data_IF_454865036532
#
_entry.id   IF_454865036532
#
_cell.length_a   1.000
_cell.length_b   1.000
_cell.length_c   1.000
_cell.angle_alpha   90.00
_cell.angle_beta   90.00
_cell.angle_gamma   90.00
#
_symmetry.space_group_name_H-M   'P 1'
#
loop_
_entity.id
_entity.type
_entity.pdbx_description
1 polymer ?
#
# COMPACT_ATOMS: atom_id res chain seq x y z
N UNK A 1 -5.30 -9.43 -70.16
CA UNK A 1 -4.36 -8.86 -71.24
C UNK A 1 -3.18 -8.68 -70.34
N UNK A 2 -2.03 -9.02 -70.42
CA UNK A 2 -0.28 -9.04 -69.54
C UNK A 2 -0.74 -8.24 -67.69
N UNK A 3 -0.45 -8.93 -67.15
CA UNK A 3 0.65 -9.72 -66.69
C UNK A 3 2.38 -8.91 -66.36
N UNK A 4 2.46 -8.52 -64.97
CA UNK A 4 4.09 -8.95 -64.74
C UNK A 4 4.38 -8.48 -63.40
N UNK A 5 4.20 -9.56 -62.72
CA UNK A 5 5.48 -9.98 -61.87
C UNK A 5 6.60 -10.26 -62.29
N UNK A 6 7.98 -10.41 -61.48
CA UNK A 6 8.00 -10.39 -59.98
C UNK A 6 9.47 -9.38 -59.77
N UNK A 7 10.28 -9.62 -58.41
CA UNK A 7 11.57 -9.91 -58.66
C UNK A 7 11.48 -10.27 -57.31
N UNK A 8 12.25 -11.31 -56.67
CA UNK A 8 12.81 -11.91 -55.53
C UNK A 8 14.27 -11.41 -54.96
N UNK A 9 14.49 -10.92 -53.77
CA UNK A 9 16.31 -10.78 -53.91
C UNK A 9 16.10 -11.75 -52.45
N UNK A 10 16.39 -13.04 -52.22
CA UNK A 10 16.83 -13.60 -50.70
C UNK A 10 17.73 -13.41 -50.69
N UNK A 11 18.77 -13.00 -49.58
CA UNK A 11 19.81 -13.10 -48.77
C UNK A 11 19.77 -13.16 -47.70
N UNK A 12 19.82 -14.61 -47.05
CA UNK A 12 20.62 -15.03 -45.94
C UNK A 12 21.64 -15.87 -46.67
N UNK A 13 22.69 -16.73 -45.78
CA UNK A 13 23.07 -16.52 -44.18
C UNK A 13 24.45 -16.33 -43.54
N UNK A 14 24.33 -16.32 -42.60
CA UNK A 14 25.47 -17.11 -41.67
C UNK A 14 25.33 -16.11 -39.92
N UNK A 15 26.02 -17.16 -38.49
CA UNK A 15 25.60 -16.77 -37.68
C UNK A 15 26.74 -16.38 -36.95
N UNK A 16 27.00 -15.97 -35.60
CA UNK A 16 27.54 -15.25 -34.85
C UNK A 16 27.14 -16.31 -33.40
N UNK A 17 27.94 -17.33 -32.75
CA UNK A 17 27.70 -17.64 -31.50
C UNK A 17 28.35 -17.18 -30.55
N UNK A 18 27.65 -17.07 -29.41
CA UNK A 18 27.90 -17.02 -28.29
C UNK A 18 26.92 -16.94 -27.42
N UNK A 19 26.91 -18.42 -26.49
CA UNK A 19 26.03 -18.71 -25.77
C UNK A 19 27.00 -18.20 -24.07
N UNK A 20 26.66 -17.66 -23.25
CA UNK A 20 27.12 -17.41 -22.19
C UNK A 20 26.14 -18.55 -20.95
N UNK A 21 26.53 -19.92 -20.94
CA UNK A 21 25.79 -20.24 -20.03
C UNK A 21 26.27 -20.15 -18.24
N UNK A 22 25.81 -19.43 -17.69
CA UNK A 22 26.01 -19.67 -16.19
C UNK A 22 24.76 -20.46 -15.66
N UNK A 23 24.90 -21.71 -15.12
CA UNK A 23 24.36 -22.45 -14.31
C UNK A 23 24.93 -22.41 -12.92
N UNK A 24 23.73 -22.15 -12.03
CA UNK A 24 23.84 -22.19 -10.57
C UNK A 24 23.27 -23.24 -9.91
N UNK A 25 23.85 -24.40 -10.04
CA UNK A 25 23.35 -25.22 -9.43
C UNK A 25 23.37 -25.28 -7.91
N UNK A 26 22.78 -25.08 -6.91
CA UNK A 26 22.26 -25.12 -5.72
C UNK A 26 21.20 -26.18 -5.03
N UNK A 27 20.99 -27.45 -5.57
CA UNK A 27 20.30 -28.46 -5.13
C UNK A 27 20.81 -28.97 -3.84
N UNK A 28 19.94 -28.06 -2.87
CA UNK A 28 19.78 -28.26 -1.16
C UNK A 28 18.45 -28.85 -0.84
N UNK A 29 18.65 -30.63 -0.81
CA UNK A 29 17.56 -31.40 -1.16
C UNK A 29 17.29 -31.56 0.53
N UNK A 30 15.55 -30.94 0.96
CA UNK A 30 15.47 -30.89 2.02
C UNK A 30 14.38 -32.47 1.89
N UNK A 31 14.73 -33.25 2.54
CA UNK A 31 13.87 -34.17 2.92
C UNK A 31 12.76 -33.90 4.10
N UNK A 32 11.63 -34.41 3.67
CA UNK A 32 10.64 -34.23 4.84
C UNK A 32 9.70 -35.96 5.15
N UNK A 33 9.78 -36.05 6.23
CA UNK A 33 9.62 -37.57 6.31
C UNK A 33 8.81 -37.57 7.90
N UNK A 34 7.70 -37.87 8.23
CA UNK A 34 6.37 -37.61 8.79
C UNK A 34 6.64 -38.29 10.43
N UNK A 35 5.58 -38.17 11.23
CA UNK A 35 5.67 -39.13 12.50
C UNK A 35 5.54 -40.46 12.64
N UNK A 36 5.64 -40.73 14.21
CA UNK A 36 4.26 -41.64 14.46
C UNK A 36 4.12 -41.27 16.06
N UNK A 37 3.61 -41.98 16.62
CA UNK A 37 2.65 -40.84 17.59
C UNK A 37 2.53 -41.81 19.15
N UNK A 38 2.46 -40.93 20.41
CA UNK A 38 2.43 -41.46 21.56
C UNK A 38 1.02 -40.45 22.41
N UNK A 39 0.46 -41.25 22.28
CA UNK A 39 -0.39 -41.03 24.04
C UNK A 39 -0.88 -42.45 24.48
N UNK A 40 -0.98 -43.25 25.80
CA UNK A 40 -1.74 -41.86 26.77
C UNK A 40 -1.04 -42.63 27.94
N UNK A 41 -1.63 -41.71 28.95
CA UNK A 41 -1.51 -42.23 30.27
C UNK A 41 -1.66 -40.92 31.56
N UNK A 42 -3.04 -40.45 31.88
CA UNK A 42 -3.56 -40.72 33.13
C UNK A 42 -3.16 -40.49 34.48
N UNK A 43 -3.80 -40.14 35.22
CA UNK A 43 -3.68 -39.91 36.83
C UNK A 43 -3.38 -38.55 37.45
N UNK A 44 -4.89 -37.79 37.89
CA UNK A 44 -5.29 -37.53 38.73
C UNK A 44 -4.13 -36.24 39.60
N UNK A 45 -5.08 -34.86 40.00
CA UNK A 45 -5.99 -34.85 40.54
C UNK A 45 -6.47 -33.46 40.59
N UNK A 46 -7.76 -33.26 40.28
CA UNK A 46 -8.52 -32.30 41.03
C UNK A 46 -8.60 -32.35 42.58
N UNK A 47 -8.57 -31.51 43.59
CA UNK A 47 -9.50 -31.36 44.29
C UNK A 47 -9.66 -29.75 44.44
N UNK A 48 -10.85 -29.31 45.07
CA UNK A 48 -11.49 -27.94 44.64
C UNK A 48 -11.56 -27.41 46.78
N UNK A 49 -11.41 -26.12 46.19
CA UNK A 49 -12.20 -24.84 47.74
C UNK A 49 -12.44 -25.45 49.13
N UNK A 50 -12.31 -24.55 50.28
CA UNK A 50 -13.29 -23.25 49.95
C UNK A 50 -11.99 -22.09 51.07
N UNK A 51 -12.61 -20.57 50.99
CA UNK A 51 -12.29 -19.81 51.71
C UNK A 51 -12.84 -18.50 51.34
N UNK A 52 -14.28 -18.62 52.02
CA UNK A 52 -14.99 -17.45 52.04
C UNK A 52 -15.18 -17.00 53.48
N UNK A 53 -14.19 -15.86 54.10
CA UNK A 53 -14.33 -14.72 54.57
C UNK A 53 -14.32 -13.38 54.30
N UNK A 54 -15.36 -12.96 54.69
CA UNK A 54 -16.03 -11.80 54.39
C UNK A 54 -15.84 -10.75 55.87
N UNK A 55 -15.27 -9.32 55.54
CA UNK A 55 -14.61 -8.90 56.81
C UNK A 55 -15.23 -7.38 56.48
N UNK A 56 -16.78 -7.17 56.22
CA UNK A 56 -16.99 -5.62 56.26
C UNK A 56 -17.25 -5.25 57.51
N UNK A 57 -16.13 -4.38 57.38
CA UNK A 57 -16.64 -2.77 58.97
C UNK A 57 -16.53 -1.60 58.28
N UNK A 58 -17.49 -1.19 58.97
CA UNK A 58 -18.31 -0.18 58.49
C UNK A 58 -18.23 1.14 59.36
N UNK A 59 -17.19 2.10 59.44
CA UNK A 59 -17.18 2.81 60.39
C UNK A 59 -17.83 4.47 59.57
N UNK A 60 -19.03 4.11 60.37
CA UNK A 60 -19.65 5.75 59.99
C UNK A 60 -19.29 6.51 60.92
N UNK A 61 -17.83 7.79 60.06
CA UNK A 61 -17.86 8.82 60.77
C UNK A 61 -18.58 9.90 59.91
N UNK A 62 -19.23 10.97 60.80
CA UNK A 62 -19.91 12.06 60.51
C UNK A 62 -18.83 12.79 60.84
N UNK A 63 -18.16 13.39 60.12
CA UNK A 63 -17.11 14.69 60.33
C UNK A 63 -17.57 15.54 59.42
N UNK A 64 -17.82 16.39 59.89
CA UNK A 64 -18.21 18.11 59.15
C UNK A 64 -17.06 18.82 58.91
N UNK A 65 -16.97 18.70 57.74
CA UNK A 65 -15.47 19.66 56.88
C UNK A 65 -15.77 21.11 56.28
N UNK A 66 -15.19 22.01 56.67
CA UNK A 66 -15.18 23.31 55.94
C UNK A 66 -15.03 23.29 54.54
N UNK A 67 -16.09 24.25 53.90
CA UNK A 67 -15.87 24.17 52.70
C UNK A 67 -14.66 24.75 51.94
N UNK A 68 -13.83 24.05 51.11
CA UNK A 68 -12.65 24.54 50.44
C UNK A 68 -13.35 25.15 49.21
N UNK A 69 -12.88 26.68 49.09
CA UNK A 69 -13.33 27.53 47.99
C UNK A 69 -12.67 26.79 46.92
N UNK A 70 -13.39 25.71 45.97
CA UNK A 70 -12.56 25.26 44.72
C UNK A 70 -12.87 26.61 43.49
N UNK A 71 -11.97 27.90 43.16
CA UNK A 71 -12.43 28.34 42.18
C UNK A 71 -12.88 27.37 40.76
N UNK A 72 -13.78 27.42 40.68
CA UNK A 72 -14.47 27.22 38.77
C UNK A 72 -13.95 27.84 38.27
N UNK A 73 -12.71 27.51 37.04
CA UNK A 73 -12.88 28.46 35.86
C UNK A 73 -13.94 28.07 35.42
N UNK A 74 -14.71 29.37 34.44
CA UNK A 74 -15.64 28.60 33.48
C UNK A 74 -15.73 27.40 32.58
N UNK A 75 -16.30 26.25 32.38
CA UNK A 75 -16.34 25.87 31.74
C UNK A 75 -16.59 25.72 30.36
N UNK A 76 -15.76 26.35 29.84
CA UNK A 76 -15.35 26.76 27.72
C UNK A 76 -15.50 25.27 27.36
N UNK A 77 -16.27 25.09 26.76
CA UNK A 77 -16.03 23.96 25.42
C UNK A 77 -15.13 22.94 26.01
N UNK A 78 -15.47 21.64 26.03
CA UNK A 78 -14.67 20.50 26.31
C UNK A 78 -14.57 20.63 24.58
N UNK A 79 -12.81 20.12 24.17
CA UNK A 79 -12.82 19.66 22.97
C UNK A 79 -12.63 18.14 23.26
N UNK A 80 -13.67 17.09 22.37
CA UNK A 80 -13.66 16.06 22.92
C UNK A 80 -12.51 15.75 22.32
N UNK A 81 -11.67 14.46 23.96
CA UNK A 81 -10.70 14.23 23.29
C UNK A 81 -10.32 13.23 22.04
N UNK A 82 -9.14 13.82 21.71
CA UNK A 82 -8.63 13.10 20.61
C UNK A 82 -8.66 11.61 20.29
N UNK A 83 -9.96 11.03 19.54
CA UNK A 83 -9.82 9.26 20.23
C UNK A 83 -7.94 9.06 20.22
N UNK A 84 -8.14 8.05 20.79
CA UNK A 84 -6.53 7.72 21.07
C UNK A 84 -6.66 6.06 20.05
N UNK A 85 -6.42 6.53 18.99
CA UNK A 85 -6.76 5.93 17.95
C UNK A 85 -5.06 5.54 17.75
N UNK A 86 -4.85 4.12 17.99
CA UNK A 86 -3.11 3.88 17.53
C UNK A 86 -2.69 4.02 15.88
N UNK A 87 -1.77 4.28 15.45
CA UNK A 87 -1.33 4.19 13.89
C UNK A 87 -1.46 3.21 13.21
N UNK A 88 -2.06 1.87 14.11
CA UNK A 88 -2.68 0.83 13.20
C UNK A 88 -4.09 0.60 12.66
N UNK A 89 -4.62 1.58 13.80
CA UNK A 89 -6.30 1.91 13.70
C UNK A 89 -6.36 2.95 12.57
N UNK A 90 -6.07 4.05 12.42
CA UNK A 90 -5.88 5.38 11.68
C UNK A 90 -5.63 4.14 9.87
N UNK A 91 -4.28 3.41 10.14
CA UNK A 91 -4.20 2.71 8.82
C UNK A 91 -4.96 1.71 7.93
N UNK A 92 -6.41 1.41 8.65
CA UNK A 92 -6.96 0.68 8.05
C UNK A 92 -7.79 1.41 6.82
N UNK A 93 -8.16 2.54 7.53
CA UNK A 93 -9.35 3.25 7.03
C UNK A 93 -8.71 4.78 6.39
N UNK A 94 -7.98 4.05 5.27
CA UNK A 94 -7.26 5.82 4.75
C UNK A 94 -8.11 6.16 3.28
N UNK A 95 -8.39 7.38 3.53
CA UNK A 95 -9.52 7.68 2.48
C UNK A 95 -8.70 7.75 0.81
N UNK A 96 -9.44 7.42 0.24
CA UNK A 96 -9.07 7.32 -1.19
C UNK A 96 -10.22 8.09 -1.98
N UNK A 97 -9.68 8.24 -3.24
CA UNK A 97 -10.06 9.40 -4.01
C UNK A 97 -9.86 10.62 -4.47
N UNK A 98 -10.37 11.81 -5.10
CA UNK A 98 -9.40 12.78 -5.14
C UNK A 98 -10.08 13.53 -3.66
N UNK A 99 -9.48 14.73 -3.50
CA UNK A 99 -9.53 16.20 -2.41
C UNK A 99 -9.28 16.98 -3.45
N UNK A 100 -10.26 18.29 -3.62
CA UNK A 100 -10.43 20.05 -4.28
C UNK A 100 -9.96 18.89 -5.74
N UNK A 101 -10.17 18.31 -6.14
CA UNK A 101 -9.81 18.01 -7.63
C UNK A 101 -8.29 17.46 -8.26
N UNK A 102 -8.00 17.03 -6.73
CA UNK A 102 -5.92 16.77 -6.54
C UNK A 102 -6.37 14.89 -6.22
N UNK A 103 -5.04 14.48 -6.49
CA UNK A 103 -5.13 13.12 -6.12
C UNK A 103 -4.76 13.53 -4.60
N UNK A 104 -4.99 12.83 -3.30
CA UNK A 104 -4.71 13.14 -1.88
C UNK A 104 -3.28 12.72 -1.78
N UNK A 105 -2.99 13.34 -0.74
CA UNK A 105 -1.35 13.54 0.17
C UNK A 105 -1.31 11.81 0.37
N UNK A 106 -0.09 11.65 0.72
CA UNK A 106 0.68 10.29 1.31
C UNK A 106 0.19 10.04 2.86
N UNK A 107 -0.34 9.47 3.83
CA UNK A 107 -0.78 9.72 4.87
C UNK A 107 0.39 9.38 5.52
N UNK A 108 0.99 10.42 7.13
CA UNK A 108 1.96 9.66 7.55
C UNK A 108 1.61 8.62 8.16
N UNK A 109 0.80 7.70 8.65
CA UNK A 109 0.53 6.66 9.25
C UNK A 109 0.89 5.38 8.40
N UNK A 110 1.25 5.63 7.11
CA UNK A 110 1.96 4.62 6.23
C UNK A 110 2.97 4.94 5.69
N UNK A 111 3.91 3.64 5.51
CA UNK A 111 5.12 3.87 5.03
C UNK A 111 5.26 3.56 3.76
N UNK A 112 4.12 2.91 3.28
CA UNK A 112 4.07 2.07 1.68
C UNK A 112 3.19 3.32 0.97
N UNK A 113 3.40 4.46 1.05
CA UNK A 113 2.92 5.32 0.11
C UNK A 113 3.80 6.10 -0.98
N UNK A 114 3.30 6.29 -2.39
CA UNK A 114 3.76 7.44 -2.34
C UNK A 114 2.91 8.09 -3.43
N UNK A 115 2.59 9.84 -3.22
CA UNK A 115 1.69 10.41 -4.30
C UNK A 115 2.46 11.91 -4.84
N UNK A 116 2.12 12.03 -6.09
CA UNK A 116 2.39 12.95 -6.33
C UNK A 116 1.45 14.74 -6.32
N UNK A 117 0.61 14.32 -4.82
CA UNK A 117 0.69 15.19 -4.07
C UNK A 117 1.91 16.05 -2.99
N UNK A 118 2.07 17.28 -2.95
CA UNK A 118 3.10 17.94 -2.33
C UNK A 118 2.80 17.87 -0.71
N UNK A 119 2.05 17.63 -0.26
CA UNK A 119 1.51 17.56 1.01
C UNK A 119 2.05 16.88 1.60
N UNK A 120 3.28 15.72 1.30
CA UNK A 120 3.46 14.47 2.15
C UNK A 120 5.04 14.51 1.61
N UNK A 121 5.75 13.82 2.43
CA UNK A 121 7.08 13.41 2.66
C UNK A 121 7.57 12.45 1.65
N UNK A 122 6.61 11.65 1.38
CA UNK A 122 6.77 10.68 0.19
C UNK A 122 6.09 10.93 -1.11
N UNK A 123 6.54 12.31 -1.60
CA UNK A 123 6.40 12.74 -2.82
C UNK A 123 7.21 12.58 -3.87
N UNK A 124 6.27 12.24 -5.46
CA UNK A 124 7.10 11.73 -6.46
C UNK A 124 6.52 12.98 -7.56
N UNK A 125 7.15 12.91 -8.70
CA UNK A 125 6.84 13.90 -9.55
C UNK A 125 5.39 13.54 -10.40
N UNK A 126 4.81 14.54 -10.91
CA UNK A 126 4.13 13.83 -11.73
C UNK A 126 4.44 13.42 -13.12
N UNK A 127 4.07 12.43 -13.94
CA UNK A 127 4.66 11.77 -15.26
C UNK A 127 3.66 12.77 -16.34
N UNK A 128 5.12 13.05 -17.44
CA UNK A 128 4.37 13.75 -18.71
C UNK A 128 4.00 12.65 -19.91
N UNK A 129 2.88 12.75 -19.93
CA UNK A 129 2.52 12.06 -21.26
C UNK A 129 3.23 12.53 -22.42
N UNK A 130 3.02 11.41 -23.37
CA UNK A 130 3.99 11.67 -24.58
C UNK A 130 2.87 11.94 -25.52
N UNK A 131 2.60 13.19 -26.51
CA UNK A 131 2.57 13.36 -27.51
C UNK A 131 1.47 12.27 -28.10
N UNK A 132 1.94 11.25 -28.82
CA UNK A 132 1.67 9.99 -29.27
C UNK A 132 -0.16 9.45 -28.88
N UNK A 133 -0.10 10.12 -27.49
CA UNK A 133 -0.40 8.89 -26.15
C UNK A 133 -1.45 9.98 -25.70
N UNK A 134 -1.75 11.34 -25.92
CA UNK A 134 -2.65 12.02 -25.37
C UNK A 134 -4.23 11.67 -25.51
N UNK A 135 -4.76 11.43 -26.39
CA UNK A 135 -6.31 10.79 -26.65
C UNK A 135 -6.75 9.35 -25.94
N UNK A 136 -5.40 8.90 -25.82
CA UNK A 136 -5.48 7.65 -25.22
C UNK A 136 -4.96 7.09 -23.86
N UNK A 137 -4.61 8.22 -23.16
CA UNK A 137 -3.54 7.88 -21.81
C UNK A 137 -4.13 6.84 -20.99
N UNK A 138 -5.44 6.89 -20.33
CA UNK A 138 -6.54 6.44 -19.40
C UNK A 138 -6.39 4.81 -20.09
N UNK A 139 -6.65 4.75 -21.35
CA UNK A 139 -6.83 3.03 -21.83
C UNK A 139 -5.43 2.24 -21.66
N UNK A 140 -4.38 3.23 -22.58
CA UNK A 140 -3.13 3.04 -22.34
C UNK A 140 -2.41 2.26 -20.89
N UNK A 141 -2.78 3.33 -19.91
CA UNK A 141 -2.41 3.24 -18.49
C UNK A 141 -3.49 2.20 -17.87
N UNK A 142 -4.73 1.50 -17.99
CA UNK A 142 -5.17 0.70 -17.67
C UNK A 142 -4.64 -0.59 -18.08
N UNK A 143 -4.24 -1.25 -19.98
CA UNK A 143 -3.70 -1.95 -20.18
C UNK A 143 -2.51 -1.95 -19.54
N UNK A 144 -1.01 -1.47 -19.15
CA UNK A 144 -0.02 -1.31 -18.73
C UNK A 144 -0.50 -2.10 -17.26
N UNK A 145 -1.40 -1.36 -16.25
CA UNK A 145 -1.87 -1.81 -15.29
C UNK A 145 -2.21 -3.43 -15.50
N UNK A 146 -2.95 -3.77 -16.47
CA UNK A 146 -3.07 -5.18 -16.84
C UNK A 146 -1.91 -6.21 -17.01
N UNK A 147 -1.02 -5.73 -17.87
CA UNK A 147 0.26 -6.02 -18.40
C UNK A 147 1.49 -6.46 -17.35
N UNK A 148 1.39 -5.24 -16.56
CA UNK A 148 2.46 -5.40 -15.29
C UNK A 148 2.09 -5.92 -13.93
N UNK A 149 0.98 -5.76 -13.37
CA UNK A 149 0.91 -6.18 -12.47
C UNK A 149 -0.14 -7.79 -12.27
N UNK A 150 0.26 -7.89 -10.85
CA UNK A 150 -0.74 -9.14 -10.17
C UNK A 150 -2.03 -9.17 -9.67
N UNK A 151 -3.03 -9.77 -10.54
CA UNK A 151 -4.25 -9.89 -10.56
C UNK A 151 -5.14 -8.73 -10.14
N UNK A 152 -4.37 -7.89 -10.85
CA UNK A 152 -5.46 -5.98 -11.22
C UNK A 152 -6.55 -6.04 -11.11
N UNK A 153 -7.42 -5.59 -10.28
CA UNK A 153 -8.77 -5.39 -10.37
C UNK A 153 -9.14 -3.31 -10.48
N UNK A 154 -9.82 -3.18 -11.30
CA UNK A 154 -10.46 -2.26 -11.90
C UNK A 154 -10.91 -1.94 -10.56
N UNK A 155 -11.23 -0.93 -9.80
CA UNK A 155 -12.55 -0.27 -8.82
C UNK A 155 -13.07 0.87 -9.36
N UNK A 156 -12.68 1.49 -9.98
CA UNK A 156 -12.83 3.05 -10.80
C UNK A 156 -12.39 3.72 -11.88
N UNK A 157 -13.26 3.98 -12.14
CA UNK A 157 -13.30 4.42 -14.15
C UNK A 157 -14.01 5.81 -14.02
N UNK A 158 -13.82 6.57 -13.71
CA UNK A 158 -14.67 7.88 -13.48
C UNK A 158 -14.21 9.51 -14.49
N UNK A 159 -15.10 9.79 -14.93
CA UNK A 159 -14.66 11.03 -16.02
C UNK A 159 -15.66 12.50 -14.90
N UNK A 160 -14.58 13.19 -14.61
CA UNK A 160 -14.17 14.34 -13.54
C UNK A 160 -13.91 15.63 -14.09
N UNK A 161 -14.69 16.77 -13.72
CA UNK A 161 -14.50 17.72 -14.23
C UNK A 161 -13.12 18.41 -14.00
N UNK A 162 -11.91 17.26 -13.60
CA UNK A 162 -10.71 17.92 -13.29
C UNK A 162 -10.30 16.65 -13.83
N UNK A 163 -10.62 16.17 -14.49
CA UNK A 163 -9.61 15.19 -15.72
C UNK A 163 -10.47 13.47 -15.51
N UNK A 164 -10.14 12.46 -16.11
CA UNK A 164 -10.30 11.26 -15.50
C UNK A 164 -9.41 10.41 -14.47
N UNK A 165 -10.25 9.74 -13.57
CA UNK A 165 -9.94 9.28 -12.54
C UNK A 165 -10.21 8.40 -12.75
N UNK A 166 -9.02 7.07 -12.37
CA UNK A 166 -8.61 5.70 -12.38
C UNK A 166 -8.17 5.21 -10.80
N UNK A 167 -8.87 4.27 -10.72
CA UNK A 167 -8.43 3.42 -9.44
C UNK A 167 -8.45 1.91 -10.03
N UNK A 168 -7.59 1.20 -8.98
CA UNK A 168 -7.00 -0.33 -9.36
C UNK A 168 -6.42 -0.72 -8.00
N UNK A 169 -6.82 -1.91 -7.92
CA UNK A 169 -6.04 -2.61 -7.07
C UNK A 169 -5.28 -3.68 -7.56
N UNK A 170 -4.03 -3.66 -6.86
CA UNK A 170 -2.81 -4.90 -7.25
C UNK A 170 -3.17 -5.33 -6.62
N UNK A 171 -1.66 -6.74 -6.47
CA UNK A 171 -1.29 -7.15 -5.51
C UNK A 171 -0.08 -6.98 -5.24
N UNK A 172 0.34 -6.53 -3.52
CA UNK A 172 1.83 -6.19 -3.17
C UNK A 172 2.32 -7.40 -2.22
N UNK A 173 3.25 -7.08 -1.67
CA UNK A 173 3.99 -7.69 -0.75
C UNK A 173 3.52 -7.97 0.70
N UNK A 174 2.79 -7.43 1.08
CA UNK A 174 2.42 -7.33 2.35
C UNK A 174 0.11 -7.42 2.64
N UNK A 175 -0.17 -7.48 1.33
CA UNK A 175 -1.00 -7.54 1.36
C UNK A 175 -1.90 -6.95 -0.37
N UNK A 176 -2.95 -5.99 -0.78
CA UNK A 176 -3.30 -5.49 -1.59
C UNK A 176 -3.13 -3.87 -1.48
N UNK A 177 -2.30 -3.60 -2.74
CA UNK A 177 -2.04 -2.34 -2.92
C UNK A 177 -2.81 -1.43 -3.74
N UNK A 178 -3.66 -0.19 -3.36
CA UNK A 178 -4.13 0.79 -4.27
C UNK A 178 -3.09 1.70 -5.20
N UNK A 179 -3.75 1.40 -6.22
CA UNK A 179 -3.14 2.61 -7.27
C UNK A 179 -4.38 3.25 -7.78
N UNK A 180 -3.83 4.99 -7.58
CA UNK A 180 -4.67 6.04 -8.34
C UNK A 180 -4.26 6.70 -9.05
N UNK A 181 -4.81 7.15 -10.10
CA UNK A 181 -4.33 7.90 -11.05
C UNK A 181 -5.66 8.85 -11.86
N UNK A 182 -5.11 10.09 -12.14
CA UNK A 182 -5.46 11.43 -12.38
C UNK A 182 -5.25 12.09 -13.48
N UNK A 183 -5.42 11.85 -14.69
CA UNK A 183 -4.81 11.86 -16.06
C UNK A 183 -5.84 13.04 -16.34
N UNK A 184 -4.79 14.22 -16.38
CA UNK A 184 -4.99 15.80 -16.90
C UNK A 184 -4.51 15.91 -17.80
N UNK A 185 -4.72 16.40 -19.44
CA UNK A 185 -4.51 16.85 -20.51
C UNK A 185 -3.10 15.71 -20.78
N UNK A 186 -1.74 16.34 -20.50
CA UNK A 186 -0.62 15.91 -20.67
C UNK A 186 0.46 15.70 -19.32
N UNK A 187 -0.57 15.52 -18.36
CA UNK A 187 -0.14 15.24 -17.00
C UNK A 187 -0.91 14.50 -16.26
N UNK A 188 -0.14 12.97 -15.86
CA UNK A 188 -0.36 11.91 -14.82
C UNK A 188 0.25 12.57 -13.05
N UNK A 189 -1.12 12.87 -12.76
CA UNK A 189 -1.20 12.70 -11.08
C UNK A 189 -1.28 11.14 -10.62
N UNK A 190 -0.78 10.35 -9.43
CA UNK A 190 -1.13 9.73 -8.84
C UNK A 190 -0.26 9.04 -7.44
N UNK A 191 -1.39 8.50 -7.07
CA UNK A 191 -0.17 7.74 -5.53
C UNK A 191 -0.66 5.98 -5.84
N UNK A 192 0.42 5.76 -4.74
CA UNK A 192 0.10 4.24 -4.85
C UNK A 192 0.57 4.03 -3.29
N UNK A 193 -0.67 3.44 -2.61
CA UNK A 193 -0.60 3.11 -1.09
C UNK A 193 -0.60 1.39 -0.93
N UNK A 194 -0.23 1.30 0.07
CA UNK A 194 -0.51 -0.17 0.64
C UNK A 194 -2.02 -0.15 1.15
N UNK A 195 -2.55 -0.76 1.19
CA UNK A 195 -3.88 -0.94 1.63
C UNK A 195 -3.82 -1.11 3.20
N UNK A 196 -2.40 -2.16 3.42
CA UNK A 196 -2.65 -2.49 5.17
C UNK A 196 -1.30 -2.45 5.44
N UNK A 197 -0.91 -1.56 6.29
CA UNK A 197 0.21 -1.29 6.86
C UNK A 197 0.29 -2.43 7.76
N UNK A 198 1.65 -3.10 7.83
CA UNK A 198 2.08 -3.94 9.12
C UNK A 198 2.66 -3.36 10.30
N UNK A 199 2.53 -3.30 11.81
CA UNK A 199 3.06 -2.62 12.52
C UNK A 199 3.73 -4.05 13.58
N UNK A 200 5.04 -3.45 14.45
CA UNK A 200 5.90 -4.15 15.05
C UNK A 200 5.24 -3.88 16.69
N UNK A 201 5.05 -4.86 17.07
CA UNK A 201 4.25 -4.36 18.95
C UNK A 201 5.40 -4.57 19.44
N UNK A 202 5.63 -3.73 20.61
CA UNK A 202 5.14 -2.45 21.20
C UNK A 202 5.70 -1.49 20.45
N UNK A 203 6.57 -1.07 19.58
CA UNK A 203 7.06 0.30 19.14
C UNK A 203 6.18 0.77 18.45
N UNK A 204 5.35 0.25 17.82
CA UNK A 204 4.31 1.04 16.67
C UNK A 204 5.14 1.49 15.58
N UNK A 205 6.17 0.91 15.09
CA UNK A 205 6.74 0.74 14.07
C UNK A 205 6.35 -0.03 12.85
N UNK A 206 5.74 1.01 11.97
CA UNK A 206 5.19 0.42 10.30
C UNK A 206 6.59 -0.24 9.56
N UNK A 207 5.83 -1.46 9.21
CA UNK A 207 7.03 -2.37 8.34
C UNK A 207 7.17 -1.71 6.54
N UNK A 208 7.94 -1.46 6.00
CA UNK A 208 7.90 -0.51 4.90
C UNK A 208 8.87 0.36 4.48
N UNK A 209 9.05 0.77 3.34
CA UNK A 209 9.72 1.50 2.98
C UNK A 209 9.37 2.70 1.68
N UNK A 210 8.60 2.10 0.99
CA UNK A 210 7.79 2.61 -0.04
C UNK A 210 8.25 2.21 -1.46
N UNK A 211 9.56 1.56 -1.35
CA UNK A 211 10.45 1.02 -2.73
C UNK A 211 9.72 -0.26 -3.44
N UNK A 212 8.92 -0.98 -3.21
CA UNK A 212 7.65 -1.96 -3.72
C UNK A 212 7.09 -0.95 -4.74
N UNK A 213 6.14 0.09 -4.43
CA UNK A 213 6.00 1.06 -4.50
C UNK A 213 6.51 2.08 -5.95
N UNK A 214 7.70 2.30 -5.86
CA UNK A 214 8.31 2.83 -6.38
C UNK A 214 8.49 1.91 -7.92
N UNK A 215 9.26 0.85 -7.44
CA UNK A 215 9.68 -0.13 -8.45
C UNK A 215 8.26 -0.89 -9.38
N UNK A 216 7.44 -0.82 -8.52
CA UNK A 216 6.07 -1.15 -9.60
C UNK A 216 5.45 0.13 -10.53
N UNK A 217 5.81 1.29 -10.01
CA UNK A 217 5.65 2.48 -10.50
C UNK A 217 6.70 2.43 -11.97
N UNK A 218 7.49 2.54 -11.55
CA UNK A 218 8.70 2.50 -12.51
C UNK A 218 8.13 1.46 -13.75
N UNK A 219 7.46 0.18 -13.44
CA UNK A 219 7.74 -0.77 -14.66
C UNK A 219 6.28 -0.35 -15.37
N UNK A 220 5.77 0.18 -14.34
CA UNK A 220 4.31 0.98 -15.67
C UNK A 220 5.04 1.89 -16.28
N UNK A 221 6.22 3.03 -16.01
CA UNK A 221 6.35 4.05 -16.55
C UNK A 221 7.39 3.55 -18.02
N UNK A 222 8.02 2.13 -17.82
CA UNK A 222 8.96 1.50 -18.48
C UNK A 222 8.03 1.03 -20.02
N UNK A 223 6.98 0.30 -19.31
CA UNK A 223 6.05 0.04 -20.39
C UNK A 223 4.98 1.17 -20.87
N UNK A 224 4.67 2.02 -20.45
CA UNK A 224 3.92 3.32 -21.07
C UNK A 224 5.02 4.06 -22.00
N UNK A 225 6.61 4.33 -22.04
CA UNK A 225 7.16 5.05 -22.40
C UNK A 225 7.24 6.49 -22.61
N UNK A 226 6.62 6.84 -20.73
CA UNK A 226 6.04 7.95 -20.48
C UNK A 226 7.48 8.61 -19.79
N UNK A 227 7.11 10.33 -20.00
CA UNK A 227 8.87 10.69 -19.15
C UNK A 227 8.50 11.13 -17.69
N UNK A 228 9.29 10.40 -16.64
CA UNK A 228 9.08 10.52 -15.27
C UNK A 228 10.57 11.50 -14.56
N UNK A 229 10.23 12.50 -14.84
CA UNK A 229 11.16 13.19 -13.81
C UNK A 229 11.55 12.24 -12.35
N UNK A 230 12.78 12.43 -11.73
CA UNK A 230 13.73 12.10 -10.67
C UNK A 230 14.34 12.84 -10.19
N UNK A 231 14.72 12.67 -8.72
CA UNK A 231 15.07 13.58 -8.33
C UNK A 231 16.70 13.82 -8.49
N UNK A 232 17.40 12.51 -9.00
CA UNK A 232 18.56 12.35 -9.03
C UNK A 232 19.15 13.17 -10.37
N UNK A 233 18.18 13.06 -11.35
CA UNK A 233 18.07 14.25 -12.43
C UNK A 233 18.26 15.54 -12.66
N UNK A 234 18.30 15.81 -11.23
CA UNK A 234 18.45 17.04 -11.20
C UNK A 234 19.70 18.36 -10.66
N UNK A 235 20.44 17.53 -10.79
CA UNK A 235 22.13 17.66 -10.10
C UNK A 235 23.18 18.54 -11.53
#
# INVERSE_FOLDING_TARGET
MMALCPLVLSITPFPSSSSFSSKCNCLLKVKSAALPPQTPSSISKLRPLPGFLSLALTLTLSTSTPSPSLAIPPLNTQPSPPSLTTPFSQSKNQPLGLEDGKIRACPSTNPGCISTNPKSSSFAFPWKISDASAGNAVQRLKEAILKTQKNPKIQADEDTPYGQYLQAEVDGGFGRDVLEFLVRDDVVTYRDMAAKVTYVYPFTTAIGDSKGQEERLKKLIDELGWYAPTFDSMD
#
